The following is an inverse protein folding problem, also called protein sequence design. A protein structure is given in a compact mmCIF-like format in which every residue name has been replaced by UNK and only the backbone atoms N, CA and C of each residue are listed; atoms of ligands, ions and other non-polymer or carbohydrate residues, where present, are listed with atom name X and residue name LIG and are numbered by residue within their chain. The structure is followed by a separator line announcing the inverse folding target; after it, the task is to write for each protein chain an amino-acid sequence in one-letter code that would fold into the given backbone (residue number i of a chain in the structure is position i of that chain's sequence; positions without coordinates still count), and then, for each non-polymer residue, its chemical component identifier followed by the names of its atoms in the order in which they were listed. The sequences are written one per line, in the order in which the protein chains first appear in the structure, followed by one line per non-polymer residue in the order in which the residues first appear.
data_IF_185743364224
#
_entry.id   IF_185743364224
#
_cell.length_a   1.000
_cell.length_b   1.000
_cell.length_c   1.000
_cell.angle_alpha   90.00
_cell.angle_beta   90.00
_cell.angle_gamma   90.00
#
_symmetry.space_group_name_H-M   'P 1'
#
loop_
_entity.id
_entity.type
_entity.pdbx_description
1 polymer ?
#
# COMPACT_ATOMS: atom_id res chain seq x y z
N UNK A 1 -11.30 9.72 49.31
CA UNK A 1 -10.19 9.92 48.60
C UNK A 1 -10.58 9.29 47.23
N UNK A 2 -11.85 10.14 45.92
CA UNK A 2 -11.44 11.64 45.64
C UNK A 2 -12.59 12.46 45.97
N UNK A 3 -12.28 12.77 47.10
CA UNK A 3 -13.52 14.42 46.89
C UNK A 3 -13.79 15.66 46.00
N UNK A 4 -13.00 15.13 44.82
CA UNK A 4 -12.92 16.11 43.97
C UNK A 4 -14.00 15.57 42.30
N UNK A 5 -15.19 16.17 41.77
CA UNK A 5 -15.62 15.92 40.75
C UNK A 5 -14.90 15.62 39.84
N UNK A 6 -14.44 14.31 39.08
CA UNK A 6 -13.80 14.10 38.25
C UNK A 6 -14.75 14.50 37.05
N UNK A 7 -14.08 15.16 35.71
CA UNK A 7 -14.46 15.22 34.19
C UNK A 7 -13.82 14.49 33.16
N UNK A 8 -14.38 13.59 32.47
CA UNK A 8 -13.60 13.18 31.65
C UNK A 8 -12.55 13.91 30.72
N UNK A 9 -12.58 15.12 30.83
CA UNK A 9 -11.44 15.76 30.02
C UNK A 9 -10.39 16.07 30.94
N UNK A 10 -10.35 15.64 31.91
CA UNK A 10 -9.40 16.33 32.84
C UNK A 10 -7.97 15.74 32.26
N UNK A 11 -6.78 16.35 32.26
CA UNK A 11 -5.68 15.39 31.54
C UNK A 11 -4.71 14.25 32.28
N UNK A 12 -5.22 14.56 33.78
CA UNK A 12 -4.57 13.90 34.92
C UNK A 12 -5.97 12.87 35.58
N UNK A 13 -6.67 12.47 34.99
CA UNK A 13 -7.80 11.67 35.31
C UNK A 13 -7.54 10.46 35.69
N UNK A 14 -6.73 9.52 34.92
CA UNK A 14 -6.75 8.04 35.44
C UNK A 14 -5.08 8.48 36.35
N UNK A 15 -4.44 9.51 36.81
CA UNK A 15 -2.99 9.16 37.53
C UNK A 15 -3.19 8.22 38.53
N UNK A 16 -4.67 9.02 39.50
CA UNK A 16 -4.62 9.10 40.73
C UNK A 16 -5.58 7.53 40.91
N UNK A 17 -6.36 7.05 39.34
CA UNK A 17 -6.72 5.87 39.56
C UNK A 17 -5.88 4.41 39.43
N UNK A 18 -4.96 5.24 38.51
CA UNK A 18 -3.69 4.25 38.65
C UNK A 18 -3.07 4.00 39.97
N UNK A 19 -2.81 5.35 40.39
CA UNK A 19 -2.13 4.93 42.04
C UNK A 19 -2.86 4.40 42.73
N UNK A 20 -4.16 4.46 43.14
CA UNK A 20 -4.90 3.64 44.25
C UNK A 20 -5.04 2.46 43.29
N UNK A 21 -4.97 1.46 42.24
CA UNK A 21 -4.60 0.56 41.65
C UNK A 21 -3.76 -0.24 42.31
N UNK A 22 -2.12 0.54 41.79
CA UNK A 22 -0.98 -0.03 42.71
C UNK A 22 -1.14 -0.30 44.29
N UNK A 23 -1.86 0.47 44.52
CA UNK A 23 -1.79 0.64 46.21
C UNK A 23 -2.47 -0.93 46.45
N UNK A 24 -4.02 -1.11 45.81
CA UNK A 24 -4.85 -1.98 45.93
C UNK A 24 -3.84 -3.19 45.70
N UNK A 25 -3.19 -3.08 44.66
CA UNK A 25 -2.11 -4.23 44.21
C UNK A 25 -1.07 -4.69 45.33
N UNK A 26 -0.69 -3.99 45.97
CA UNK A 26 0.51 -4.14 46.52
C UNK A 26 -0.37 -4.35 47.95
N UNK A 27 -1.81 -4.11 48.80
CA UNK A 27 -2.10 -4.58 49.98
C UNK A 27 -2.52 -5.71 49.50
N UNK A 28 -3.02 -5.95 48.61
CA UNK A 28 -3.39 -7.65 48.37
C UNK A 28 -2.02 -8.40 48.43
N UNK A 29 -0.99 -8.05 48.02
CA UNK A 29 0.37 -9.32 47.97
C UNK A 29 0.56 -9.08 49.35
N UNK A 30 0.65 -7.92 50.29
CA UNK A 30 0.83 -8.05 51.67
C UNK A 30 0.49 -8.96 52.50
N UNK A 31 -0.61 -8.60 52.27
CA UNK A 31 -2.07 -9.33 52.60
C UNK A 31 -1.93 -11.15 52.67
N UNK A 32 -1.18 -11.82 51.39
CA UNK A 32 -0.81 -12.64 50.49
C UNK A 32 -0.12 -13.66 51.54
N UNK A 33 1.41 -12.33 51.57
CA UNK A 33 2.75 -12.91 52.29
C UNK A 33 2.14 -12.82 53.92
N UNK A 34 1.65 -12.32 54.53
CA UNK A 34 1.50 -12.47 56.13
C UNK A 34 1.01 -13.66 56.70
N UNK A 35 1.69 -13.77 57.41
CA UNK A 35 1.49 -14.92 58.92
C UNK A 35 0.40 -14.73 59.22
N UNK A 36 -0.28 -16.21 59.28
CA UNK A 36 -1.25 -16.30 59.80
C UNK A 36 -1.82 -16.23 61.31
N UNK A 37 -0.59 -15.71 61.95
CA UNK A 37 -0.42 -15.22 63.35
C UNK A 37 -0.90 -13.61 63.60
N UNK A 38 -0.69 -12.90 62.78
CA UNK A 38 -0.74 -11.05 62.64
C UNK A 38 -1.93 -11.17 62.71
N UNK A 39 -2.99 -11.13 63.18
CA UNK A 39 -4.56 -10.72 62.89
C UNK A 39 -5.30 -9.30 62.95
N UNK A 40 -4.38 -8.82 63.36
CA UNK A 40 -4.67 -7.03 63.59
C UNK A 40 -4.40 -6.50 62.21
N UNK A 41 -3.24 -6.87 61.82
CA UNK A 41 -2.19 -6.15 60.58
C UNK A 41 -3.38 -7.14 59.35
N UNK A 42 -3.95 -8.16 59.41
CA UNK A 42 -4.77 -8.51 58.18
C UNK A 42 -6.03 -7.94 58.45
N UNK A 43 -6.69 -8.17 59.31
CA UNK A 43 -7.81 -6.98 59.69
C UNK A 43 -7.81 -5.58 59.13
N UNK A 44 -6.44 -5.05 59.18
CA UNK A 44 -6.04 -3.67 58.55
C UNK A 44 -6.22 -3.50 57.07
N UNK A 45 -5.84 -4.53 56.70
CA UNK A 45 -5.46 -4.50 55.10
C UNK A 45 -6.59 -5.03 54.37
N UNK A 46 -7.52 -5.93 55.07
CA UNK A 46 -8.78 -6.30 54.62
C UNK A 46 -9.71 -5.26 54.75
N UNK A 47 -10.04 -4.47 55.27
CA UNK A 47 -10.46 -3.19 55.62
C UNK A 47 -10.30 -2.17 54.44
N UNK A 48 -8.94 -2.16 54.15
CA UNK A 48 -7.88 -1.31 53.72
C UNK A 48 -8.51 -1.43 51.69
N UNK A 49 -8.30 -2.62 51.77
CA UNK A 49 -8.66 -3.28 50.25
C UNK A 49 -10.13 -3.31 49.74
N UNK A 50 -11.17 -3.64 50.57
CA UNK A 50 -12.44 -3.03 50.55
C UNK A 50 -12.60 -1.77 50.34
N UNK A 51 -12.02 -0.91 50.96
CA UNK A 51 -12.38 0.49 50.86
C UNK A 51 -11.61 1.04 49.18
N UNK A 52 -10.68 0.52 49.31
CA UNK A 52 -10.25 0.93 47.71
C UNK A 52 -10.86 0.31 46.55
N UNK A 53 -11.35 -1.02 46.57
CA UNK A 53 -11.81 -1.85 45.76
C UNK A 53 -13.58 -1.03 45.70
N UNK A 54 -14.47 0.06 46.38
CA UNK A 54 -15.32 0.40 46.40
C UNK A 54 -14.89 1.83 45.81
N UNK A 55 -14.20 2.66 46.37
CA UNK A 55 -13.71 3.79 45.17
C UNK A 55 -13.27 3.58 44.18
N UNK A 56 -12.32 2.17 43.67
CA UNK A 56 -12.60 2.19 42.15
C UNK A 56 -13.62 1.62 41.64
N UNK A 57 -14.44 1.23 41.65
CA UNK A 57 -15.94 0.75 41.39
C UNK A 57 -16.82 1.74 40.90
N UNK A 58 -16.87 2.89 41.79
CA UNK A 58 -17.02 4.07 42.25
C UNK A 58 -16.75 5.08 40.37
N UNK A 59 -15.37 5.10 41.08
CA UNK A 59 -15.20 6.17 39.87
C UNK A 59 -15.11 5.39 38.46
N UNK A 60 -15.14 4.00 38.22
CA UNK A 60 -15.51 3.23 37.28
C UNK A 60 -17.04 4.06 36.85
N UNK A 61 -17.97 3.65 37.65
CA UNK A 61 -19.50 3.60 36.89
C UNK A 61 -19.57 5.35 36.74
N UNK A 62 -18.84 6.62 37.66
CA UNK A 62 -18.67 7.44 37.17
C UNK A 62 -18.30 7.78 35.76
N UNK A 63 -17.13 7.21 35.90
CA UNK A 63 -16.71 7.98 34.16
C UNK A 63 -17.57 6.82 33.19
N UNK A 64 -18.24 5.63 33.59
CA UNK A 64 -18.83 4.84 32.42
C UNK A 64 -20.34 5.99 32.30
N UNK A 65 -20.65 6.36 32.98
CA UNK A 65 -21.71 7.27 33.17
C UNK A 65 -21.87 8.64 32.91
N UNK A 66 -20.07 9.48 32.53
CA UNK A 66 -19.95 10.63 32.02
C UNK A 66 -19.81 10.30 30.63
N UNK A 67 -19.29 9.17 30.16
CA UNK A 67 -19.07 8.87 28.57
C UNK A 67 -20.20 8.20 27.70
N UNK A 68 -21.47 7.80 28.88
CA UNK A 68 -22.47 7.54 28.11
C UNK A 68 -23.17 9.32 27.31
N UNK A 69 -22.98 10.38 28.20
CA UNK A 69 -23.41 11.50 28.17
C UNK A 69 -23.13 12.33 27.09
N UNK A 70 -21.60 12.28 27.36
CA UNK A 70 -20.76 13.13 26.49
C UNK A 70 -20.12 12.42 25.93
N UNK A 71 -19.17 13.08 24.55
CA UNK A 71 -17.68 12.70 24.26
C UNK A 71 -16.88 13.87 24.31
N UNK A 72 -15.31 13.60 23.98
CA UNK A 72 -14.49 14.60 24.17
C UNK A 72 -14.19 14.86 22.75
N UNK A 73 -14.38 14.13 21.66
CA UNK A 73 -13.69 13.88 20.54
C UNK A 73 -14.41 13.27 19.44
N UNK A 74 -15.52 14.65 18.64
CA UNK A 74 -16.11 14.04 17.55
C UNK A 74 -14.86 13.15 16.25
N UNK A 75 -15.72 12.67 15.17
CA UNK A 75 -15.35 12.56 13.77
C UNK A 75 -14.95 13.48 13.13
N UNK A 76 -15.62 14.60 13.46
CA UNK A 76 -14.91 15.72 12.75
C UNK A 76 -13.74 16.56 13.03
N UNK A 77 -14.06 16.73 14.49
CA UNK A 77 -12.74 17.15 14.74
C UNK A 77 -11.42 16.66 14.69
N UNK A 78 -11.23 14.98 14.72
CA UNK A 78 -10.41 14.58 14.41
C UNK A 78 -10.00 14.32 13.08
N UNK A 79 -11.04 14.82 12.01
CA UNK A 79 -10.31 14.70 10.82
C UNK A 79 -9.84 16.19 10.38
N UNK A 80 -10.35 17.03 10.97
CA UNK A 80 -9.58 18.46 10.70
C UNK A 80 -8.41 18.60 11.48
N UNK A 81 -8.10 18.07 12.62
CA UNK A 81 -7.20 18.10 13.32
C UNK A 81 -5.74 17.55 13.09
N UNK A 82 -6.04 15.90 12.64
CA UNK A 82 -5.18 14.85 12.05
C UNK A 82 -5.49 14.23 10.59
N UNK A 83 -7.11 13.95 10.40
CA UNK A 83 -7.37 12.92 9.52
C UNK A 83 -7.16 13.79 7.70
N UNK A 84 -6.99 14.94 7.85
CA UNK A 84 -7.38 15.91 6.37
C UNK A 84 -6.05 15.69 6.33
N UNK A 85 -4.88 15.34 6.58
CA UNK A 85 -3.09 15.50 6.20
C UNK A 85 -3.17 14.56 6.24
N UNK A 86 -2.01 14.35 5.30
CA UNK A 86 -1.25 13.20 4.68
C UNK A 86 -0.02 12.69 5.76
N UNK A 87 -0.41 11.06 6.17
CA UNK A 87 0.55 10.52 6.68
C UNK A 87 1.05 10.91 8.25
N UNK A 88 -0.62 11.49 8.71
CA UNK A 88 -0.06 12.75 10.01
C UNK A 88 0.07 11.36 11.30
N UNK A 89 0.76 10.90 11.44
CA UNK A 89 1.05 9.67 12.63
C UNK A 89 0.65 10.44 13.93
N UNK A 90 -0.29 9.61 14.61
CA UNK A 90 -0.83 9.98 16.12
C UNK A 90 -0.95 8.77 17.04
N UNK A 91 -0.72 9.41 18.24
CA UNK A 91 -1.17 8.45 19.78
C UNK A 91 -2.33 8.85 19.72
N UNK A 92 -3.35 7.85 19.95
CA UNK A 92 -4.39 7.85 20.59
C UNK A 92 -4.46 7.07 21.62
N UNK A 93 -4.61 7.52 23.28
CA UNK A 93 -4.71 7.13 24.50
C UNK A 93 -6.35 6.96 24.65
N UNK A 94 -7.03 5.71 24.75
CA UNK A 94 -8.48 5.50 25.14
C UNK A 94 -8.81 5.59 26.70
N UNK A 95 -10.02 6.39 26.73
CA UNK A 95 -10.83 6.34 28.05
C UNK A 95 -10.48 4.91 28.90
N UNK A 96 -9.62 4.93 30.31
CA UNK A 96 -9.29 3.28 30.73
C UNK A 96 -10.56 2.35 30.53
N UNK A 97 -11.77 2.71 30.46
CA UNK A 97 -12.94 1.85 30.52
C UNK A 97 -13.85 1.74 29.19
N UNK A 98 -13.38 2.15 28.94
CA UNK A 98 -13.85 2.14 27.68
C UNK A 98 -13.77 0.87 26.97
N UNK A 99 -15.08 0.18 25.80
CA UNK A 99 -14.58 -0.59 24.82
C UNK A 99 -13.58 -1.01 24.49
N UNK A 100 -12.86 0.09 23.25
CA UNK A 100 -11.81 0.44 22.71
C UNK A 100 -10.49 -0.07 23.73
N UNK A 101 -10.42 -0.01 24.98
CA UNK A 101 -9.48 0.37 25.74
C UNK A 101 -9.26 -1.37 26.18
N UNK A 102 -10.41 -1.88 26.65
CA UNK A 102 -10.91 -3.58 27.06
C UNK A 102 -9.92 -4.56 25.26
N UNK A 103 -10.78 -4.02 24.20
CA UNK A 103 -10.35 -4.36 23.12
C UNK A 103 -8.58 -4.49 22.49
N UNK A 104 -7.72 -3.14 22.24
CA UNK A 104 -6.66 -2.82 21.64
C UNK A 104 -5.81 -2.27 22.80
N UNK A 105 -5.79 -2.18 24.15
CA UNK A 105 -5.28 -1.89 25.18
C UNK A 105 -5.34 -0.47 25.22
N UNK A 106 -4.61 -0.23 26.28
CA UNK A 106 -5.11 1.53 26.63
C UNK A 106 -4.46 2.79 25.46
N UNK A 107 -3.46 2.58 25.27
CA UNK A 107 -3.01 3.33 23.66
C UNK A 107 -3.33 2.42 22.48
N UNK A 108 -3.14 3.21 20.94
CA UNK A 108 -2.65 2.76 19.99
C UNK A 108 -2.53 3.94 19.12
N UNK A 109 -1.52 3.53 17.98
CA UNK A 109 -0.81 4.50 17.46
C UNK A 109 -0.93 4.60 15.92
N UNK A 110 -0.74 5.35 15.17
CA UNK A 110 -0.73 5.35 13.86
C UNK A 110 -1.54 6.38 12.91
N UNK A 111 -2.07 6.30 11.75
CA UNK A 111 -2.20 7.16 10.85
C UNK A 111 -4.00 6.88 10.64
N UNK A 112 -4.52 7.91 10.77
CA UNK A 112 -6.84 7.74 10.71
C UNK A 112 -6.59 7.41 9.11
N UNK A 113 -7.48 6.62 8.83
CA UNK A 113 -7.85 6.21 7.30
C UNK A 113 -9.30 6.43 7.01
N UNK A 114 -9.48 6.67 6.00
CA UNK A 114 -10.97 6.75 5.22
C UNK A 114 -10.95 5.95 4.04
N UNK A 115 -12.06 5.84 3.54
CA UNK A 115 -12.51 5.63 2.35
C UNK A 115 -13.01 6.72 2.33
N UNK A 116 -13.86 6.81 0.33
CA UNK A 116 -13.32 7.84 -0.07
C UNK A 116 -14.45 8.73 -0.03
N UNK A 117 -15.32 8.53 -0.08
CA UNK A 117 -16.56 8.76 0.66
C UNK A 117 -17.13 9.21 2.03
N UNK A 118 -16.21 8.55 2.87
CA UNK A 118 -15.95 8.97 4.44
C UNK A 118 -15.37 10.20 4.37
N UNK A 119 -14.21 10.15 3.76
CA UNK A 119 -13.67 11.62 3.37
C UNK A 119 -13.96 13.13 2.86
N UNK A 120 -14.66 12.81 1.60
CA UNK A 120 -15.65 13.07 1.06
C UNK A 120 -17.23 13.99 1.78
N UNK A 121 -17.19 13.40 2.89
CA UNK A 121 -18.69 13.64 3.59
C UNK A 121 -17.92 14.46 4.59
N UNK A 122 -16.65 14.31 5.17
CA UNK A 122 -15.88 14.49 6.24
C UNK A 122 -15.65 15.92 5.77
N UNK A 123 -14.36 16.45 4.47
CA UNK A 123 -14.21 17.53 3.69
C UNK A 123 -15.49 18.26 4.04
N UNK A 124 -16.88 18.03 3.07
CA UNK A 124 -18.02 18.87 3.57
C UNK A 124 -18.43 19.25 4.79
N UNK A 125 -18.20 18.51 5.76
CA UNK A 125 -18.93 18.65 6.76
C UNK A 125 -18.14 19.83 7.87
N UNK A 126 -16.57 19.88 7.51
CA UNK A 126 -15.85 20.81 8.45
C UNK A 126 -15.57 22.32 7.69
N UNK A 127 -16.34 22.16 5.86
CA UNK A 127 -16.45 23.13 5.54
C UNK A 127 -17.37 24.08 5.84
N UNK A 128 -18.53 23.79 6.78
CA UNK A 128 -19.73 24.15 6.83
C UNK A 128 -19.34 25.58 8.18
N UNK A 129 -20.33 26.26 8.48
CA UNK A 129 -19.91 27.62 9.30
C UNK A 129 -20.27 26.89 10.55
N UNK A 130 -21.05 26.27 11.00
CA UNK A 130 -21.46 25.08 12.02
C UNK A 130 -20.57 23.89 11.90
N UNK A 131 -19.46 23.57 12.41
CA UNK A 131 -19.17 22.12 11.85
C UNK A 131 -20.12 21.11 12.73
N UNK A 132 -20.70 20.14 12.28
CA UNK A 132 -21.28 19.02 13.76
C UNK A 132 -20.22 18.34 13.92
N UNK A 133 -21.20 17.95 15.65
CA UNK A 133 -19.90 17.15 16.22
C UNK A 133 -20.87 15.64 16.46
N UNK A 134 -20.14 15.07 15.72
CA UNK A 134 -20.78 13.03 15.48
C UNK A 134 -19.82 12.60 16.41
N UNK A 135 -20.50 11.57 17.16
CA UNK A 135 -19.85 10.50 17.81
C UNK A 135 -20.06 9.45 16.57
N UNK A 136 -18.86 8.55 16.26
CA UNK A 136 -18.93 7.52 14.96
C UNK A 136 -17.56 6.34 15.56
N UNK A 137 -17.84 5.55 14.18
CA UNK A 137 -16.43 4.82 13.92
C UNK A 137 -15.22 5.57 13.46
N UNK A 138 -13.80 5.93 13.87
CA UNK A 138 -12.77 6.53 13.46
C UNK A 138 -12.02 4.97 12.95
N UNK A 139 -11.46 4.72 11.69
CA UNK A 139 -10.46 3.55 11.30
C UNK A 139 -8.89 4.63 11.32
N UNK A 140 -7.94 3.76 11.99
CA UNK A 140 -6.60 4.23 11.77
C UNK A 140 -5.51 2.69 11.44
N UNK A 141 -4.75 3.08 10.65
CA UNK A 141 -3.53 2.37 9.73
C UNK A 141 -2.44 2.07 11.31
N UNK A 142 -2.68 0.80 11.86
CA UNK A 142 -1.46 0.43 12.92
C UNK A 142 -0.37 -0.35 12.56
N UNK A 143 0.64 0.02 11.49
CA UNK A 143 1.12 -1.30 11.23
C UNK A 143 2.36 -1.77 11.77
N UNK A 144 2.77 -1.12 12.58
CA UNK A 144 4.48 -1.32 13.64
C UNK A 144 3.76 -1.24 15.41
N UNK A 145 2.49 -2.09 15.81
CA UNK A 145 2.04 -2.30 17.06
C UNK A 145 2.26 -3.37 17.51
N UNK A 146 3.65 -3.93 18.09
CA UNK A 146 3.78 -5.12 18.77
C UNK A 146 2.91 -5.80 19.81
N UNK A 147 2.23 -5.00 20.09
CA UNK A 147 0.83 -5.49 21.37
C UNK A 147 -0.06 -5.63 20.70
N UNK A 148 -0.75 -5.56 19.20
CA UNK A 148 -1.74 -5.82 18.59
C UNK A 148 -1.62 -7.40 17.60
N UNK A 149 -2.91 -8.29 17.84
CA UNK A 149 -2.55 -9.79 17.20
C UNK A 149 -3.05 -8.98 15.27
N UNK A 150 -2.71 -9.22 14.50
CA UNK A 150 -2.94 -9.06 12.84
C UNK A 150 -4.55 -8.75 12.81
N UNK A 151 -5.51 -9.87 13.61
CA UNK A 151 -6.77 -9.36 13.76
C UNK A 151 -7.25 -8.70 14.13
N UNK A 152 -6.69 -7.95 15.29
CA UNK A 152 -7.14 -6.60 15.91
C UNK A 152 -6.75 -5.61 15.31
N UNK A 153 -5.40 -5.62 14.23
CA UNK A 153 -5.15 -4.12 13.39
C UNK A 153 -5.75 -4.01 12.26
N UNK A 154 -6.46 -5.19 11.43
CA UNK A 154 -7.71 -5.15 10.70
C UNK A 154 -8.54 -4.60 10.98
N UNK A 155 -9.13 -4.81 12.06
CA UNK A 155 -10.20 -4.69 12.41
C UNK A 155 -10.16 -3.25 12.89
N UNK A 156 -8.62 -2.57 13.42
CA UNK A 156 -8.73 -0.68 13.33
C UNK A 156 -8.72 -0.31 11.85
N UNK A 157 -8.17 -1.05 11.45
CA UNK A 157 -8.18 -0.34 9.42
C UNK A 157 -9.80 -0.59 8.74
N UNK A 158 -10.36 -1.89 9.24
CA UNK A 158 -12.04 -1.74 8.53
C UNK A 158 -12.98 -1.29 9.48
N UNK A 159 -12.96 -1.49 10.08
CA UNK A 159 -14.25 -1.00 11.45
C UNK A 159 -14.12 0.01 12.16
N UNK A 160 -12.66 0.18 12.81
CA UNK A 160 -12.67 1.13 14.00
C UNK A 160 -13.00 0.92 14.78
N UNK A 161 -12.63 1.93 15.47
CA UNK A 161 -13.06 2.18 17.28
C UNK A 161 -14.27 3.66 17.25
N UNK A 162 -15.18 3.64 18.47
CA UNK A 162 -16.19 5.02 18.51
C UNK A 162 -15.22 6.22 18.86
N UNK A 163 -15.23 7.23 18.32
CA UNK A 163 -14.79 8.70 18.58
C UNK A 163 -14.51 8.50 20.27
N UNK A 164 -16.22 8.65 20.55
CA UNK A 164 -15.85 9.02 22.15
C UNK A 164 -15.63 8.29 23.43
N UNK A 165 -14.36 6.74 22.18
CA UNK A 165 -13.94 6.27 23.82
C UNK A 165 -12.10 6.66 23.42
N UNK A 166 -12.03 7.54 22.83
CA UNK A 166 -10.75 8.60 23.12
C UNK A 166 -10.85 9.56 24.30
N UNK A 167 -9.85 9.67 24.97
CA UNK A 167 -9.07 10.38 26.03
C UNK A 167 -8.29 11.28 25.41
N UNK A 168 -7.31 11.06 25.19
CA UNK A 168 -5.81 11.84 24.30
C UNK A 168 -5.58 11.61 22.94
N UNK A 169 -5.58 12.56 22.05
CA UNK A 169 -4.73 12.18 21.05
C UNK A 169 -3.39 13.05 21.15
N UNK A 170 -2.18 12.66 21.23
CA UNK A 170 -1.12 13.15 20.98
C UNK A 170 -0.51 12.75 19.14
N UNK A 171 0.05 14.20 18.80
CA UNK A 171 0.93 14.10 17.19
C UNK A 171 1.59 14.94 17.53
N UNK A 172 3.08 14.44 16.95
CA UNK A 172 3.90 15.65 16.27
C UNK A 172 3.33 17.29 16.13
N UNK A 173 3.95 18.40 16.19
CA UNK A 173 4.01 19.33 15.66
C UNK A 173 4.53 19.82 14.26
N UNK A 174 4.55 18.61 13.34
CA UNK A 174 5.51 18.90 12.05
C UNK A 174 4.73 19.94 11.44
N UNK A 175 5.17 20.60 10.41
CA UNK A 175 3.69 20.75 9.29
C UNK A 175 3.67 19.68 8.57
N UNK A 176 2.09 19.58 8.40
CA UNK A 176 1.59 17.60 7.57
C UNK A 176 0.65 18.66 6.15
N UNK A 177 1.08 18.49 4.70
CA UNK A 177 0.78 18.41 3.87
C UNK A 177 -0.81 18.10 3.71
N UNK A 178 -1.76 18.85 3.11
CA UNK A 178 -3.25 17.97 3.05
C UNK A 178 -3.04 18.24 1.44
N UNK A 179 -3.23 16.90 0.69
CA UNK A 179 -2.61 16.91 -0.43
C UNK A 179 -4.13 16.60 -1.40
N UNK A 180 -4.99 16.30 -0.40
CA UNK A 180 -6.44 15.44 -0.71
C UNK A 180 -7.31 16.82 -1.47
N UNK A 181 -7.59 17.16 -2.69
CA UNK A 181 -7.95 18.13 -3.77
C UNK A 181 -7.01 19.37 -4.00
N UNK A 182 -6.05 18.74 -3.77
CA UNK A 182 -4.98 19.76 -4.33
C UNK A 182 -4.54 19.49 -6.05
N UNK A 183 -5.22 20.17 -6.85
CA UNK A 183 -4.72 20.01 -8.17
C UNK A 183 -3.55 20.22 -8.88
N UNK A 184 -2.76 19.83 -9.83
CA UNK A 184 -1.48 19.90 -10.35
C UNK A 184 -1.30 18.72 -10.30
N UNK A 185 0.29 18.64 -10.87
CA UNK A 185 1.38 17.76 -10.96
C UNK A 185 2.01 17.56 -9.58
N UNK A 186 1.91 16.22 -8.68
CA UNK A 186 2.26 15.79 -7.71
C UNK A 186 3.60 14.97 -8.02
N UNK A 187 4.67 15.06 -6.67
CA UNK A 187 6.13 14.43 -6.51
C UNK A 187 5.54 13.66 -5.52
N UNK A 188 6.18 12.25 -5.74
CA UNK A 188 6.53 11.28 -4.65
C UNK A 188 6.88 11.82 -3.14
N UNK A 189 6.22 11.54 -2.20
CA UNK A 189 7.02 11.87 -1.17
C UNK A 189 8.12 10.99 -0.56
N UNK A 190 8.60 11.81 0.18
CA UNK A 190 10.02 10.88 0.59
C UNK A 190 10.91 10.50 -0.59
N UNK A 191 10.79 11.12 -1.43
CA UNK A 191 11.89 10.33 -2.37
C UNK A 191 13.79 11.02 -2.36
N UNK A 192 14.33 10.04 -2.37
CA UNK A 192 15.67 10.14 -2.50
C UNK A 192 16.81 9.92 -3.64
N UNK A 193 17.00 10.76 -3.92
CA UNK A 193 17.62 11.05 -5.47
C UNK A 193 19.26 10.32 -5.68
N UNK A 194 19.59 9.18 -6.01
CA UNK A 194 20.75 7.97 -6.19
C UNK A 194 21.06 8.28 -7.27
N UNK A 195 22.39 8.97 -7.19
CA UNK A 195 23.67 8.76 -8.42
C UNK A 195 24.24 8.11 -8.80
N UNK A 196 24.05 7.08 -9.53
CA UNK A 196 24.76 5.82 -9.92
C UNK A 196 25.55 6.13 -11.19
N UNK A 197 27.09 6.11 -11.10
CA UNK A 197 27.98 5.59 -12.46
C UNK A 197 27.71 3.95 -12.94
N UNK A 198 27.72 3.83 -14.00
CA UNK A 198 27.10 2.69 -14.34
C UNK A 198 28.18 2.14 -15.27
N UNK A 199 29.08 2.58 -15.27
CA UNK A 199 30.86 2.55 -16.43
C UNK A 199 31.14 0.83 -16.57
N UNK A 200 31.15 0.83 -15.31
CA UNK A 200 32.01 -0.55 -15.06
C UNK A 200 30.34 -1.62 -15.07
N UNK A 201 29.31 -1.16 -15.08
CA UNK A 201 28.63 -2.17 -14.67
C UNK A 201 27.72 -2.79 -15.50
N UNK A 202 28.41 -4.46 -15.64
CA UNK A 202 27.36 -5.69 -16.25
C UNK A 202 26.20 -5.99 -15.91
N UNK A 203 25.77 -5.43 -16.44
CA UNK A 203 23.63 -5.84 -16.33
C UNK A 203 23.44 -7.15 -16.52
N UNK A 204 23.92 -7.49 -18.32
CA UNK A 204 23.56 -9.55 -18.04
C UNK A 204 24.03 -10.44 -16.94
N UNK A 205 25.35 -9.90 -16.65
CA UNK A 205 25.84 -11.05 -14.91
C UNK A 205 25.00 -10.42 -14.13
N UNK A 206 24.20 -9.26 -13.44
CA UNK A 206 23.82 -8.71 -12.32
C UNK A 206 22.24 -9.11 -12.75
N UNK A 207 21.63 -9.54 -14.23
CA UNK A 207 20.45 -9.69 -13.85
C UNK A 207 20.34 -11.12 -13.69
N UNK A 208 21.11 -11.76 -13.74
CA UNK A 208 21.66 -13.11 -13.75
C UNK A 208 21.16 -13.74 -12.41
N UNK A 209 22.70 -12.83 -11.87
CA UNK A 209 22.97 -13.08 -10.41
C UNK A 209 21.76 -13.10 -10.21
N UNK A 210 20.93 -11.73 -9.41
CA UNK A 210 19.43 -11.81 -9.11
C UNK A 210 18.56 -12.14 -9.23
N UNK A 211 18.10 -12.38 -10.37
CA UNK A 211 17.07 -13.79 -11.11
C UNK A 211 17.49 -15.16 -9.85
N UNK A 212 19.23 -15.60 -9.86
CA UNK A 212 19.43 -17.17 -9.33
C UNK A 212 19.28 -16.10 -7.74
N UNK A 213 19.29 -15.46 -7.43
CA UNK A 213 18.93 -14.98 -5.95
C UNK A 213 17.25 -15.54 -5.71
N UNK A 214 16.72 -15.30 -6.72
CA UNK A 214 14.79 -15.28 -6.58
C UNK A 214 15.17 -16.81 -6.93
N UNK A 215 15.20 -17.45 -7.64
CA UNK A 215 14.97 -18.89 -7.83
C UNK A 215 15.62 -19.32 -6.36
N UNK A 216 16.51 -19.41 -6.14
CA UNK A 216 17.10 -19.89 -4.76
C UNK A 216 16.02 -19.53 -3.63
N UNK A 217 15.53 -18.62 -3.09
CA UNK A 217 14.62 -18.27 -2.55
C UNK A 217 13.28 -18.86 -2.34
N UNK A 218 12.99 -19.88 -3.60
CA UNK A 218 12.22 -19.94 -4.18
C UNK A 218 10.96 -19.72 -4.69
N UNK A 219 11.03 -18.69 -5.08
CA UNK A 219 10.62 -17.21 -6.04
C UNK A 219 10.16 -17.90 -7.47
N UNK A 220 8.88 -17.64 -8.25
CA UNK A 220 8.23 -17.69 -9.38
C UNK A 220 9.43 -16.96 -10.58
N UNK A 221 9.67 -17.10 -11.39
CA UNK A 221 10.04 -15.70 -11.89
C UNK A 221 8.88 -15.82 -13.37
N UNK A 222 8.57 -14.45 -13.64
CA UNK A 222 7.72 -14.60 -14.66
C UNK A 222 8.13 -15.06 -16.43
N UNK A 223 6.89 -15.50 -16.95
CA UNK A 223 7.58 -15.79 -18.62
C UNK A 223 8.74 -14.89 -18.94
N UNK A 224 8.80 -13.83 -19.09
CA UNK A 224 9.68 -12.70 -19.82
C UNK A 224 10.99 -12.83 -19.29
N UNK A 225 10.93 -12.68 -17.65
CA UNK A 225 11.93 -13.26 -16.91
C UNK A 225 13.05 -14.34 -16.93
N UNK A 226 12.19 -15.43 -16.77
CA UNK A 226 12.53 -16.72 -16.97
C UNK A 226 13.30 -17.02 -18.38
N UNK A 227 12.47 -16.06 -19.70
CA UNK A 227 12.98 -16.52 -20.91
C UNK A 227 14.34 -15.81 -21.10
N UNK A 228 14.37 -14.54 -20.09
CA UNK A 228 15.42 -13.90 -20.36
C UNK A 228 17.13 -14.33 -19.32
N UNK A 229 16.26 -14.78 -18.51
CA UNK A 229 17.22 -15.25 -17.29
C UNK A 229 18.19 -16.51 -18.60
N UNK A 230 17.24 -17.55 -18.67
CA UNK A 230 17.83 -18.57 -19.41
C UNK A 230 18.51 -18.29 -20.96
N UNK A 231 18.33 -17.73 -21.40
CA UNK A 231 19.41 -17.16 -22.76
C UNK A 231 20.02 -16.34 -22.87
N UNK A 232 20.11 -15.08 -21.34
CA UNK A 232 21.35 -14.90 -21.23
C UNK A 232 22.53 -16.26 -19.99
N UNK A 233 21.58 -16.70 -19.74
CA UNK A 233 22.35 -18.30 -19.36
C UNK A 233 23.07 -19.22 -20.31
N UNK A 234 22.52 -19.06 -21.24
CA UNK A 234 22.86 -20.04 -22.47
C UNK A 234 24.20 -18.96 -23.30
N UNK A 235 24.27 -18.06 -23.05
CA UNK A 235 25.69 -17.31 -23.76
C UNK A 235 26.57 -16.96 -22.75
N UNK A 236 26.74 -16.45 -21.46
CA UNK A 236 27.15 -16.43 -20.07
C UNK A 236 28.06 -17.73 -19.70
N UNK A 237 27.45 -18.52 -19.83
CA UNK A 237 28.07 -20.00 -19.49
C UNK A 237 27.39 -20.25 -17.86
N UNK A 238 26.13 -21.02 -17.69
CA UNK A 238 25.68 -20.81 -16.46
C UNK A 238 26.43 -21.41 -15.21
N UNK A 239 26.16 -20.83 -13.86
CA UNK A 239 26.70 -22.22 -13.06
C UNK A 239 26.08 -23.20 -12.84
N UNK A 240 26.41 -24.54 -12.16
CA UNK A 240 26.19 -25.62 -12.22
C UNK A 240 24.88 -25.60 -11.52
N UNK A 241 24.40 -24.92 -10.75
CA UNK A 241 23.13 -24.76 -10.01
C UNK A 241 22.13 -24.58 -10.47
N UNK A 242 22.11 -23.85 -11.59
CA UNK A 242 20.87 -23.64 -12.82
C UNK A 242 20.94 -24.59 -14.01
N UNK A 243 21.67 -25.56 -13.84
CA UNK A 243 21.76 -26.29 -15.39
C UNK A 243 20.35 -27.04 -15.85
N UNK A 244 19.71 -27.55 -15.01
CA UNK A 244 18.04 -28.07 -14.92
C UNK A 244 17.23 -27.31 -15.54
N UNK A 245 17.03 -26.19 -14.40
CA UNK A 245 16.52 -25.22 -15.04
C UNK A 245 16.63 -24.67 -16.10
N UNK A 246 17.42 -24.35 -16.40
CA UNK A 246 18.01 -23.91 -17.71
C UNK A 246 17.68 -24.67 -19.26
N UNK A 247 17.60 -26.09 -19.12
CA UNK A 247 17.35 -27.06 -20.08
C UNK A 247 15.93 -27.19 -19.96
N UNK A 248 14.92 -26.83 -18.75
CA UNK A 248 13.70 -27.67 -19.06
C UNK A 248 13.03 -26.20 -19.60
N UNK A 249 13.39 -25.35 -19.78
CA UNK A 249 12.81 -24.00 -19.65
C UNK A 249 13.29 -23.13 -21.16
N UNK A 250 14.73 -23.36 -21.92
CA UNK A 250 15.10 -23.02 -22.66
C UNK A 250 14.49 -23.39 -23.91
N UNK A 251 14.12 -24.94 -24.16
CA UNK A 251 14.12 -26.06 -25.40
C UNK A 251 12.60 -26.61 -25.47
N UNK A 252 12.43 -26.69 -26.93
CA UNK A 252 11.11 -27.14 -26.93
C UNK A 252 11.24 -28.57 -26.99
N UNK A 253 10.39 -29.35 -27.48
CA UNK A 253 10.09 -31.08 -27.30
C UNK A 253 11.33 -31.60 -28.47
N UNK A 254 11.48 -30.56 -29.37
CA UNK A 254 12.18 -31.25 -30.76
C UNK A 254 14.28 -31.20 -30.05
N UNK A 255 14.04 -29.74 -28.89
CA UNK A 255 15.68 -29.73 -28.92
C UNK A 255 15.85 -28.29 -29.04
N UNK A 256 14.99 -27.83 -29.63
CA UNK A 256 14.96 -26.00 -30.47
C UNK A 256 14.84 -25.30 -29.58
N UNK A 257 15.33 -23.97 -29.36
CA UNK A 257 15.28 -22.86 -28.43
C UNK A 257 14.13 -22.34 -28.74
N UNK A 258 13.29 -22.11 -27.65
CA UNK A 258 12.01 -21.04 -27.70
C UNK A 258 12.70 -19.28 -27.98
N UNK A 259 11.65 -19.06 -28.81
CA UNK A 259 11.90 -18.04 -29.39
C UNK A 259 12.37 -16.94 -28.87
N UNK A 260 11.14 -16.79 -27.51
CA UNK A 260 11.82 -15.72 -26.35
C UNK A 260 13.23 -15.94 -25.77
N UNK A 261 13.66 -17.28 -25.63
CA UNK A 261 14.71 -17.59 -24.79
C UNK A 261 15.96 -17.13 -25.87
N UNK A 262 16.06 -17.88 -27.57
CA UNK A 262 16.64 -17.23 -28.01
C UNK A 262 16.87 -15.79 -28.93
N UNK A 263 15.87 -14.97 -28.64
CA UNK A 263 16.03 -13.72 -28.18
C UNK A 263 16.95 -13.07 -27.55
N UNK A 264 16.74 -13.51 -26.49
CA UNK A 264 17.61 -12.78 -24.76
C UNK A 264 19.34 -13.48 -25.35
N UNK A 265 19.29 -14.53 -25.75
CA UNK A 265 20.37 -14.99 -26.18
C UNK A 265 20.91 -14.05 -26.86
N UNK A 266 20.38 -13.84 -28.30
CA UNK A 266 21.17 -13.28 -28.98
C UNK A 266 21.09 -11.45 -28.48
N UNK A 267 20.16 -10.89 -27.57
CA UNK A 267 20.41 -9.95 -27.49
C UNK A 267 21.47 -9.37 -26.31
N UNK A 268 22.01 -10.43 -25.81
CA UNK A 268 23.38 -10.84 -24.87
C UNK A 268 24.31 -10.95 -25.99
N UNK A 269 24.52 -11.28 -26.51
CA UNK A 269 25.25 -11.40 -27.82
C UNK A 269 26.18 -10.16 -28.22
N UNK A 270 24.78 -9.44 -28.81
CA UNK A 270 24.86 -8.10 -29.45
C UNK A 270 25.43 -7.19 -28.94
N UNK A 271 24.96 -7.18 -27.30
CA UNK A 271 25.68 -6.29 -26.34
C UNK A 271 26.87 -6.69 -25.34
N UNK A 272 27.47 -7.89 -26.13
CA UNK A 272 28.55 -8.21 -26.01
C UNK A 272 29.39 -7.88 -27.53
N UNK A 273 29.20 -7.47 -28.27
CA UNK A 273 29.66 -7.96 -29.45
C UNK A 273 30.54 -8.80 -30.48
N UNK A 274 29.33 -10.33 -29.75
CA UNK A 274 29.71 -11.27 -30.07
C UNK A 274 28.81 -11.64 -30.71
N UNK A 275 27.81 -11.13 -31.87
CA UNK A 275 27.29 -12.00 -32.57
C UNK A 275 27.64 -12.06 -33.75
N UNK A 276 27.67 -13.26 -34.83
CA UNK A 276 27.21 -13.31 -36.01
C UNK A 276 26.58 -12.65 -36.86
N UNK A 277 27.24 -12.62 -37.96
CA UNK A 277 25.86 -11.93 -39.53
C UNK A 277 24.93 -12.45 -39.24
N UNK A 278 24.71 -14.20 -39.47
CA UNK A 278 23.66 -15.02 -39.28
C UNK A 278 22.71 -14.71 -38.36
N UNK A 279 23.24 -14.73 -36.96
CA UNK A 279 22.57 -14.19 -35.74
C UNK A 279 21.90 -12.98 -35.46
N UNK A 280 22.59 -12.14 -36.47
CA UNK A 280 22.29 -10.91 -36.74
C UNK A 280 20.94 -10.61 -37.17
N UNK A 281 20.82 -11.48 -38.61
CA UNK A 281 19.61 -12.15 -39.61
C UNK A 281 18.34 -11.98 -39.19
N UNK A 282 19.31 -13.69 -37.97
CA UNK A 282 17.78 -13.56 -37.34
C UNK A 282 17.34 -13.18 -35.94
N UNK A 283 18.40 -12.22 -35.33
CA UNK A 283 17.81 -11.42 -34.49
C UNK A 283 16.97 -10.03 -34.91
N UNK A 284 17.47 -9.73 -36.39
CA UNK A 284 16.05 -8.75 -36.66
C UNK A 284 15.06 -9.20 -37.47
N UNK A 285 15.13 -10.90 -37.40
CA UNK A 285 13.90 -11.22 -37.72
C UNK A 285 13.07 -11.15 -36.87
N UNK A 286 13.32 -11.90 -35.24
CA UNK A 286 12.54 -11.45 -34.17
C UNK A 286 12.33 -9.75 -33.67
N UNK A 287 12.61 -9.18 -34.11
CA UNK A 287 12.68 -7.53 -33.69
C UNK A 287 11.92 -7.27 -34.61
N UNK A 288 11.58 -7.62 -35.83
CA UNK A 288 10.44 -7.45 -37.24
C UNK A 288 9.22 -7.90 -36.40
N UNK A 289 9.17 -9.68 -36.53
CA UNK A 289 8.07 -9.72 -35.24
C UNK A 289 7.13 -9.76 -34.08
N UNK A 290 8.10 -8.93 -33.29
CA UNK A 290 7.92 -8.22 -32.13
C UNK A 290 7.30 -6.51 -32.32
N UNK A 291 7.81 -6.12 -33.46
CA UNK A 291 7.49 -4.62 -33.86
C UNK A 291 6.29 -4.75 -34.12
N UNK A 292 5.86 -5.94 -35.10
CA UNK A 292 4.38 -6.43 -36.21
C UNK A 292 3.21 -6.61 -34.80
N UNK A 293 4.16 -7.34 -33.89
CA UNK A 293 2.79 -7.52 -32.47
C UNK A 293 2.29 -6.20 -31.61
N UNK A 294 3.38 -5.53 -31.36
CA UNK A 294 2.98 -4.22 -30.99
C UNK A 294 2.77 -3.30 -31.50
N UNK A 295 3.11 -3.27 -32.49
CA UNK A 295 1.87 -2.54 -33.56
C UNK A 295 0.80 -2.65 -33.69
N UNK A 296 0.07 -3.68 -33.74
CA UNK A 296 -1.09 -4.38 -34.01
C UNK A 296 -1.54 -4.04 -32.28
N UNK A 297 -0.89 -4.02 -31.02
CA UNK A 297 -1.79 -3.57 -29.57
C UNK A 297 -2.21 -2.07 -29.57
N UNK A 298 -1.12 -1.71 -30.34
CA UNK A 298 -1.03 -0.13 -30.10
C UNK A 298 -2.34 0.05 -31.11
N UNK A 299 -2.30 -0.57 -32.77
CA UNK A 299 -3.33 -0.04 -32.90
C UNK A 299 -4.94 -0.34 -32.52
N UNK A 300 -5.24 -1.69 -31.42
CA UNK A 300 -6.17 -2.08 -30.88
C UNK A 300 -6.87 -1.41 -29.65
N UNK A 301 -5.55 -0.62 -29.21
CA UNK A 301 -5.86 0.00 -27.91
C UNK A 301 -6.04 1.97 -28.46
N UNK A 302 -6.17 2.45 -29.09
CA UNK A 302 -6.25 3.24 -30.11
C UNK A 302 -7.70 3.02 -30.42
N UNK A 303 -7.92 2.44 -31.03
CA UNK A 303 -9.74 1.81 -31.98
C UNK A 303 -10.35 1.55 -30.88
N UNK A 304 -9.71 0.96 -29.35
CA UNK A 304 -10.34 1.09 -28.16
C UNK A 304 -10.74 2.29 -27.38
N UNK A 305 -9.67 3.50 -27.64
CA UNK A 305 -9.73 4.51 -27.12
C UNK A 305 -10.51 5.94 -27.84
N UNK A 306 -10.53 5.38 -29.33
CA UNK A 306 -10.72 6.96 -29.94
C UNK A 306 -11.94 6.34 -31.14
N UNK A 307 -12.10 5.40 -31.44
CA UNK A 307 -12.72 4.72 -32.36
C UNK A 307 -12.17 5.27 -33.77
N UNK A 308 -10.96 5.75 -33.69
CA UNK A 308 -10.02 6.08 -34.72
C UNK A 308 -9.58 4.98 -35.41
N UNK A 309 -8.61 5.07 -36.90
CA UNK A 309 -7.51 4.16 -37.75
C UNK A 309 -6.35 4.45 -36.82
N UNK A 310 -4.99 4.06 -36.96
CA UNK A 310 -3.79 4.41 -36.97
C UNK A 310 -3.50 5.42 -37.86
N UNK A 311 -3.27 5.29 -38.77
CA UNK A 311 -3.02 6.70 -40.00
C UNK A 311 -3.43 7.93 -39.77
N UNK A 312 -4.75 8.14 -39.27
CA UNK A 312 -5.81 9.11 -38.74
C UNK A 312 -5.32 9.66 -36.98
N UNK A 313 -5.30 8.60 -36.52
CA UNK A 313 -4.24 8.93 -35.42
C UNK A 313 -3.02 9.73 -35.70
N UNK A 314 -1.94 9.21 -36.34
CA UNK A 314 -1.00 9.52 -36.32
C UNK A 314 -0.72 11.03 -37.27
N UNK A 315 -1.89 11.56 -37.99
CA UNK A 315 -1.92 13.17 -38.56
C UNK A 315 -2.33 13.57 -37.16
N UNK A 316 -3.62 13.54 -36.44
CA UNK A 316 -3.57 14.50 -35.41
C UNK A 316 -3.27 14.41 -34.28
N UNK A 317 -2.42 13.05 -33.85
CA UNK A 317 -1.25 13.22 -32.76
C UNK A 317 0.06 12.30 -32.82
N UNK A 318 0.45 13.34 -33.75
CA UNK A 318 1.73 12.98 -34.03
C UNK A 318 2.98 12.69 -33.24
N UNK A 319 3.19 13.77 -31.89
CA UNK A 319 3.93 13.42 -30.68
C UNK A 319 3.53 12.35 -30.03
N UNK A 320 2.46 12.00 -29.80
CA UNK A 320 1.81 11.08 -29.05
C UNK A 320 2.47 9.54 -29.86
N UNK A 321 1.91 9.95 -31.09
CA UNK A 321 2.25 8.51 -31.92
C UNK A 321 3.91 8.19 -31.78
N UNK A 322 4.82 9.40 -31.69
CA UNK A 322 6.18 8.81 -32.12
C UNK A 322 6.63 8.59 -30.29
N UNK A 323 6.10 9.25 -29.35
CA UNK A 323 6.08 8.49 -28.19
C UNK A 323 6.02 7.07 -27.64
N UNK A 324 4.51 6.42 -28.73
CA UNK A 324 4.29 5.34 -28.60
C UNK A 324 5.14 4.19 -29.52
N UNK A 325 5.97 5.16 -30.45
CA UNK A 325 6.94 4.11 -31.23
C UNK A 325 8.43 3.73 -30.72
N UNK A 326 8.23 5.06 -29.56
CA UNK A 326 9.97 4.84 -28.82
C UNK A 326 9.46 3.32 -27.89
N UNK A 327 8.00 3.33 -27.57
CA UNK A 327 7.57 2.39 -26.50
C UNK A 327 7.52 0.88 -27.06
N UNK A 328 7.41 0.93 -28.35
CA UNK A 328 7.78 -0.51 -29.48
C UNK A 328 8.94 -1.10 -29.21
N UNK A 329 9.80 -0.39 -28.80
CA UNK A 329 11.13 -0.58 -29.12
C UNK A 329 11.82 -0.50 -27.00
N UNK A 330 11.39 0.17 -26.32
CA UNK A 330 11.63 0.10 -25.03
C UNK A 330 11.19 -0.74 -23.82
N UNK A 331 10.14 -0.65 -24.24
CA UNK A 331 9.53 -1.19 -23.12
C UNK A 331 9.49 -2.78 -22.60
N UNK A 332 9.98 -3.15 -21.88
CA UNK A 332 10.06 -4.56 -21.23
C UNK A 332 8.99 -4.89 -20.67
N UNK A 333 8.56 -6.28 -20.52
CA UNK A 333 7.10 -6.91 -19.51
C UNK A 333 8.10 -7.68 -18.59
N UNK A 334 7.91 -6.90 -17.42
CA UNK A 334 8.48 -7.01 -16.09
C UNK A 334 7.94 -7.22 -14.76
N UNK A 335 8.28 -7.79 -13.70
CA UNK A 335 7.79 -7.59 -12.46
C UNK A 335 7.81 -6.62 -11.52
N UNK A 336 7.01 -5.84 -10.99
CA UNK A 336 6.00 -5.04 -10.64
C UNK A 336 6.94 -5.11 -9.12
N UNK A 337 6.34 -5.96 -8.20
CA UNK A 337 6.56 -6.66 -7.13
C UNK A 337 6.99 -8.32 -7.26
N UNK A 338 7.58 -8.55 -6.05
CA UNK A 338 8.12 -9.99 -6.19
C UNK A 338 7.99 -10.44 -4.72
N UNK A 339 8.50 -9.69 -3.79
CA UNK A 339 8.90 -10.44 -2.57
C UNK A 339 7.67 -10.61 -1.52
N UNK A 340 7.67 -11.93 -1.00
CA UNK A 340 6.24 -12.00 -0.32
C UNK A 340 5.37 -12.48 -0.73
N UNK A 341 5.05 -12.70 -2.18
CA UNK A 341 4.37 -12.93 -3.24
C UNK A 341 4.36 -14.44 -3.59
N UNK A 342 3.04 -15.26 -3.49
CA UNK A 342 3.05 -16.33 -4.41
C UNK A 342 3.28 -16.14 -5.79
N UNK A 343 2.48 -15.01 -6.25
CA UNK A 343 2.51 -15.13 -7.93
C UNK A 343 3.15 -13.61 -7.93
N UNK A 344 4.21 -13.42 -9.11
CA UNK A 344 4.72 -11.87 -9.07
C UNK A 344 3.64 -11.49 -9.61
N UNK A 345 3.98 -9.97 -9.42
CA UNK A 345 2.85 -9.00 -9.83
C UNK A 345 3.54 -8.28 -11.06
N UNK A 346 3.21 -8.24 -12.28
CA UNK A 346 3.73 -7.85 -13.42
C UNK A 346 2.73 -7.08 -14.12
N UNK A 347 3.17 -6.03 -15.15
CA UNK A 347 2.78 -5.58 -16.20
C UNK A 347 3.26 -6.48 -17.64
N UNK A 348 2.55 -5.94 -18.56
CA UNK A 348 2.55 -6.27 -20.01
C UNK A 348 2.46 -5.15 -21.14
N UNK A 349 2.69 -5.30 -22.49
CA UNK A 349 2.82 -4.10 -23.07
C UNK A 349 1.43 -3.76 -23.29
N UNK A 350 0.21 -4.27 -22.99
CA UNK A 350 -0.81 -4.03 -23.20
C UNK A 350 -1.43 -3.31 -21.79
N UNK A 351 -1.36 -4.08 -20.81
CA UNK A 351 -1.73 -3.79 -19.53
C UNK A 351 -0.76 -1.89 -19.31
N UNK A 352 0.60 -1.87 -19.89
CA UNK A 352 1.37 -0.75 -20.17
C UNK A 352 0.29 0.58 -21.17
N UNK A 353 -0.14 0.03 -22.48
CA UNK A 353 -0.83 0.85 -23.05
C UNK A 353 -2.46 1.35 -22.68
N UNK A 354 -2.52 0.55 -21.67
CA UNK A 354 -4.00 0.47 -21.00
C UNK A 354 -3.60 1.83 -20.36
N UNK A 355 -2.82 1.62 -18.99
CA UNK A 355 -3.09 2.79 -18.09
C UNK A 355 -2.45 4.10 -19.10
N UNK A 356 -1.61 4.25 -20.22
CA UNK A 356 -0.52 5.19 -20.24
C UNK A 356 -1.32 6.36 -21.26
N UNK A 357 -1.96 5.57 -22.11
CA UNK A 357 -3.13 6.38 -23.26
C UNK A 357 -4.14 6.53 -22.52
N UNK A 358 -5.01 6.33 -21.56
CA UNK A 358 -6.07 6.68 -21.25
C UNK A 358 -5.93 7.29 -19.75
N UNK A 359 -5.01 7.39 -19.08
CA UNK A 359 -4.85 8.02 -17.85
C UNK A 359 -3.65 8.90 -17.34
N UNK A 360 -2.90 8.82 -18.43
CA UNK A 360 -1.71 9.69 -18.09
C UNK A 360 -1.70 11.15 -19.42
N UNK A 361 -1.33 11.92 -18.60
CA UNK A 361 -2.21 13.43 -18.87
C UNK A 361 -0.51 13.82 -20.09
N UNK A 362 -0.06 13.29 -20.20
CA UNK A 362 1.47 13.63 -21.36
C UNK A 362 0.73 12.42 -22.42
N UNK A 363 0.06 11.25 -23.00
CA UNK A 363 -1.12 10.98 -23.61
C UNK A 363 -2.08 10.87 -23.74
N UNK A 364 -2.83 12.31 -23.49
CA UNK A 364 -4.30 12.81 -23.47
C UNK A 364 -4.34 13.21 -25.00
N UNK A 365 -5.70 12.42 -25.22
CA UNK A 365 -6.31 11.97 -26.45
C UNK A 365 -7.77 12.38 -26.39
N UNK A 366 -7.81 13.26 -27.14
CA UNK A 366 -9.19 13.56 -27.53
C UNK A 366 -10.65 12.66 -27.88
N UNK A 367 -11.39 12.59 -27.26
CA UNK A 367 -12.70 11.30 -27.93
C UNK A 367 -13.16 10.64 -26.63
N UNK A 368 -13.51 9.64 -26.44
CA UNK A 368 -14.02 8.71 -25.61
C UNK A 368 -13.36 8.36 -23.63
N UNK A 369 -12.10 9.42 -23.95
CA UNK A 369 -11.25 9.34 -22.92
C UNK A 369 -11.22 10.72 -22.80
N UNK A 370 -11.45 11.63 -22.94
CA UNK A 370 -10.94 12.99 -22.60
C UNK A 370 -12.01 13.36 -21.00
N UNK A 371 -12.89 13.00 -20.79
CA UNK A 371 -12.91 13.08 -19.90
C UNK A 371 -12.83 11.48 -18.40
N UNK A 372 -11.91 11.02 -18.83
CA UNK A 372 -11.12 10.05 -17.66
C UNK A 372 -10.11 10.47 -16.67
N UNK A 373 -10.42 10.44 -15.65
CA UNK A 373 -9.80 10.74 -14.68
C UNK A 373 -8.03 10.59 -14.81
N UNK A 374 -7.23 11.42 -15.10
CA UNK A 374 -5.89 11.66 -15.16
C UNK A 374 -5.29 11.68 -13.88
N UNK A 375 -3.28 10.99 -13.79
CA UNK A 375 -2.43 11.43 -13.17
C UNK A 375 -2.45 12.40 -12.68
N UNK A 376 -2.25 12.97 -11.76
CA UNK A 376 -1.13 13.87 -10.95
C UNK A 376 -0.06 13.74 -10.99
N UNK A 377 0.64 12.90 -11.82
CA UNK A 377 2.01 12.07 -11.97
C UNK A 377 2.66 12.91 -13.27
N UNK A 378 3.65 12.87 -13.87
CA UNK A 378 4.19 12.68 -14.72
C UNK A 378 4.49 11.62 -15.09
N UNK A 379 4.52 10.96 -16.79
CA UNK A 379 4.51 9.06 -17.05
C UNK A 379 5.63 8.76 -16.36
N UNK A 380 7.42 9.15 -15.76
CA UNK A 380 8.33 9.02 -15.86
C UNK A 380 7.68 7.91 -14.08
N UNK A 381 6.95 8.38 -13.58
CA UNK A 381 6.67 8.36 -12.26
C UNK A 381 4.99 7.39 -11.98
N UNK A 382 4.30 7.20 -12.86
CA UNK A 382 3.29 6.27 -13.16
C UNK A 382 3.75 5.04 -12.08
N UNK A 383 4.90 4.10 -13.12
CA UNK A 383 5.10 2.58 -12.81
C UNK A 383 5.71 2.95 -11.04
N UNK A 384 6.36 4.03 -10.78
CA UNK A 384 6.42 4.02 -8.97
C UNK A 384 5.31 4.22 -8.27
N UNK A 385 4.43 4.56 -8.41
CA UNK A 385 2.60 4.68 -7.98
C UNK A 385 2.11 3.33 -8.17
N UNK A 386 1.96 2.89 -9.25
CA UNK A 386 1.94 1.62 -9.31
C UNK A 386 2.29 0.62 -8.46
N UNK A 387 3.71 0.65 -8.32
CA UNK A 387 4.58 -0.26 -7.29
C UNK A 387 4.12 0.56 -5.48
N UNK A 388 3.91 1.41 -5.58
CA UNK A 388 3.52 1.37 -3.86
C UNK A 388 2.23 1.28 -3.58
N UNK A 389 1.20 1.05 -4.55
CA UNK A 389 0.40 1.12 -4.64
C UNK A 389 -0.33 -1.06 -3.99
N UNK A 390 0.94 -1.41 -5.13
CA UNK A 390 0.83 -2.81 -5.20
C UNK A 390 1.59 -3.34 -4.37
N UNK A 391 2.64 -2.30 -3.53
CA UNK A 391 3.16 -2.65 -1.77
C UNK A 391 2.19 -2.77 -0.58
N UNK A 392 1.65 -1.72 -0.70
CA UNK A 392 0.52 -1.47 0.08
C UNK A 392 -0.79 -2.35 0.45
N UNK A 393 -1.09 -2.64 -0.78
CA UNK A 393 -2.43 -3.71 -1.05
C UNK A 393 -1.09 -5.33 -0.97
N UNK A 394 -0.36 -5.84 -0.37
CA UNK A 394 0.08 -6.65 -1.03
C UNK A 394 0.15 -7.89 -0.01
N UNK A 395 -0.86 -7.76 1.25
CA UNK A 395 -1.37 -8.43 2.10
C UNK A 395 -2.73 -9.37 1.81
N UNK A 396 -3.48 -8.04 0.74
CA UNK A 396 -4.93 -8.16 0.60
C UNK A 396 -5.01 -9.40 -0.78
N UNK A 397 -3.54 -8.44 -1.82
CA UNK A 397 -3.39 -9.29 -3.33
C UNK A 397 -3.13 -11.07 -3.15
N UNK A 398 -2.06 -11.17 -1.92
CA UNK A 398 -1.30 -12.56 -2.18
C UNK A 398 -2.74 -13.32 -1.99
N UNK A 399 -3.96 -12.82 -0.68
CA UNK A 399 -4.79 -13.55 -0.12
C UNK A 399 -5.83 -13.96 -1.19
N UNK A 400 -6.22 -13.24 -2.62
CA UNK A 400 -6.76 -13.68 -3.67
C UNK A 400 -6.25 -14.35 -4.37
N UNK A 401 -4.70 -14.10 -4.83
CA UNK A 401 -4.10 -14.65 -5.61
C UNK A 401 -3.68 -16.00 -5.37
N UNK A 402 -3.85 -16.47 -3.65
CA UNK A 402 -3.83 -17.85 -3.55
C UNK A 402 -5.04 -18.53 -3.31
N UNK A 403 -6.09 -18.24 -3.58
CA UNK A 403 -7.48 -18.82 -4.25
C UNK A 403 -7.64 -18.60 -5.63
N UNK A 404 -6.78 -18.99 -6.50
CA UNK A 404 -6.48 -18.03 -8.02
C UNK A 404 -7.89 -17.33 -8.28
N UNK A 405 -8.42 -16.32 -7.58
CA UNK A 405 -9.32 -15.23 -8.06
C UNK A 405 -8.10 -13.99 -8.08
N UNK A 406 -8.49 -13.32 -9.20
CA UNK A 406 -8.54 -12.06 -9.29
C UNK A 406 -8.36 -10.61 -8.23
N UNK A 407 -7.54 -10.31 -7.81
CA UNK A 407 -7.39 -8.73 -7.29
C UNK A 407 -8.65 -7.48 -7.50
N UNK A 408 -9.39 -7.19 -7.05
CA UNK A 408 -9.43 -5.77 -7.65
C UNK A 408 -10.39 -4.51 -6.65
N UNK A 409 -10.06 -3.60 -6.51
CA UNK A 409 -10.24 -2.33 -5.75
C UNK A 409 -10.74 -1.56 -6.67
N UNK A 410 -12.00 -0.64 -6.42
CA UNK A 410 -13.07 0.29 -7.17
C UNK A 410 -13.87 0.95 -6.17
N UNK A 411 -14.47 1.87 -6.39
CA UNK A 411 -15.31 2.62 -6.17
C UNK A 411 -14.57 3.36 -4.17
N UNK A 412 -15.39 2.62 -3.59
CA UNK A 412 -15.39 3.41 -1.93
C UNK A 412 -14.12 2.50 -0.90
N UNK A 413 -13.71 1.03 -2.01
CA UNK A 413 -12.10 0.37 -1.62
C UNK A 413 -10.83 1.13 -2.12
N UNK A 414 -10.90 1.85 -2.85
CA UNK A 414 -9.87 2.35 -3.72
C UNK A 414 -8.68 2.58 -2.74
N UNK A 415 -7.44 2.41 -2.95
CA UNK A 415 -6.10 2.98 -2.09
C UNK A 415 -6.04 4.67 -2.46
N UNK A 416 -6.05 5.14 -1.18
CA UNK A 416 -5.58 6.35 -0.70
C UNK A 416 -4.02 6.81 -0.86
N UNK A 417 -3.54 6.99 -1.41
CA UNK A 417 -2.17 7.61 -1.80
C UNK A 417 -2.05 9.14 -2.06
N UNK A 418 -1.10 10.32 -1.03
CA UNK A 418 -1.11 11.43 -1.74
C UNK A 418 -1.91 12.50 -2.35
N UNK A 419 -2.99 12.30 -1.45
CA UNK A 419 -4.17 13.39 -1.83
C UNK A 419 -5.20 12.39 -3.17
N UNK A 420 -5.01 11.57 -4.03
CA UNK A 420 -5.81 10.59 -4.75
C UNK A 420 -6.05 9.22 -4.02
N UNK A 421 -6.90 8.83 -4.67
CA UNK A 421 -7.76 7.30 -4.45
C UNK A 421 -7.37 6.36 -5.90
N UNK A 422 -6.81 5.41 -5.91
CA UNK A 422 -6.85 4.53 -6.93
C UNK A 422 -7.42 3.08 -7.15
N UNK A 423 -7.69 2.75 -8.18
CA UNK A 423 -8.97 2.02 -8.43
C UNK A 423 -7.16 0.82 -9.08
N UNK A 424 -7.17 -0.67 -8.62
CA UNK A 424 -6.26 -1.22 -9.49
C UNK A 424 -7.16 -2.55 -9.53
N UNK A 425 -6.71 -3.59 -10.82
CA UNK A 425 -7.02 -4.68 -11.21
C UNK A 425 -6.02 -5.80 -11.67
N UNK A 426 -5.72 -6.56 -10.68
CA UNK A 426 -4.68 -7.66 -11.09
C UNK A 426 -5.44 -9.34 -11.19
N UNK A 427 -4.85 -9.55 -12.43
CA UNK A 427 -5.69 -10.61 -12.98
C UNK A 427 -5.25 -12.11 -11.87
N UNK A 428 -5.79 -13.02 -11.92
CA UNK A 428 -5.79 -13.74 -10.90
C UNK A 428 -3.68 -14.72 -11.59
N UNK A 429 -3.35 -14.50 -12.60
CA UNK A 429 -2.17 -14.93 -12.95
C UNK A 429 -1.09 -13.69 -12.63
N UNK A 430 -1.21 -12.77 -11.86
CA UNK A 430 -0.66 -11.77 -11.45
C UNK A 430 -0.18 -10.73 -12.33
N UNK A 431 -1.12 -10.54 -13.38
CA UNK A 431 -0.60 -9.44 -14.18
C UNK A 431 -2.04 -8.23 -14.35
N UNK A 432 -1.05 -7.17 -14.09
CA UNK A 432 -2.12 -5.99 -14.23
C UNK A 432 -3.03 -5.50 -15.12
N UNK A 433 -4.09 -5.69 -14.81
CA UNK A 433 -5.07 -5.32 -15.95
C UNK A 433 -5.41 -3.83 -16.03
N UNK A 434 -5.88 -3.30 -15.27
CA UNK A 434 -5.63 -1.64 -14.96
C UNK A 434 -5.50 -1.29 -13.86
N UNK A 435 -5.17 0.56 -13.67
CA UNK A 435 -4.64 1.09 -12.89
C UNK A 435 -4.69 3.17 -13.38
N UNK A 436 -5.47 3.31 -12.61
CA UNK A 436 -6.40 4.66 -12.53
C UNK A 436 -6.58 5.60 -10.96
N UNK A 437 -6.53 6.92 -11.27
CA UNK A 437 -7.00 7.56 -9.88
C UNK A 437 -8.28 7.90 -10.45
N UNK A 438 -9.04 7.83 -8.79
CA UNK A 438 -10.78 8.09 -9.16
C UNK A 438 -10.84 9.72 -9.08
N UNK A 439 -10.03 10.60 -8.48
CA UNK A 439 -10.40 11.97 -8.68
C UNK A 439 -9.20 12.41 -9.77
N UNK A 440 -10.07 13.53 -10.73
CA UNK A 440 -9.33 14.65 -10.68
C UNK A 440 -9.63 16.39 -10.57
N UNK A 441 -9.04 16.51 -9.48
CA UNK A 441 -9.50 17.58 -8.80
C UNK A 441 -9.14 18.96 -9.84
N UNK A 442 -10.04 19.76 -10.37
CA UNK A 442 -10.42 20.61 -11.56
C UNK A 442 -8.79 21.59 -11.05
N UNK A 443 -8.10 21.99 -12.38
CA UNK A 443 -7.77 23.20 -11.96
C UNK A 443 -8.11 24.22 -11.41
#
# INVERSE_FOLDING_TARGET
MFGIKSQINDGMLYLINDMVEIQLINAKKELSELSAGNTERREFLTAQIAYKESELEKFKTDIEKQLSEKFQFSIEELYAMYGQYDNKYINIEFHKFSKSAKKFGRNIDGVLSYYKKEREELEGAISKENVPRTNGMVKIDCPTNEKLTTKQITELIKVGFNSSDIYEVLASNYPAEKSFNQSGIKEIPNTISVNVDPKYFDANKAYIWTNSQKIIDGQILIEEELAKFCGFSLFLEPGSENFDLIKNNSFDKNGCKLPLVRFYELDAKLNANDISLNEMLEFNALLKARRIERTEAINNEIKKSTNKGLEHFKQEYPEIFAELQKSIVQFETESLEYHDLITPIYWDFEGYLHIYLRHCDEFAIEGHFENKTKFQYSKKDIKRILQIAIKKLKPQINVRLTSEKEFRVYGDRTLYFNGNHYSLHILSNGRVASFHPMENPNE
#
